data_IF_826636478907
#
_entry.id   IF_826636478907
#
_cell.length_a   1.000
_cell.length_b   1.000
_cell.length_c   1.000
_cell.angle_alpha   90.00
_cell.angle_beta   90.00
_cell.angle_gamma   90.00
#
_symmetry.space_group_name_H-M   'P 1'
#
loop_
_entity.id
_entity.type
_entity.pdbx_description
1 polymer ?
#
# COMPACT_ATOMS: atom_id res chain seq x y z
N UNK A 1 14.37 11.55 38.35
CA UNK A 1 14.79 11.62 36.90
C UNK A 1 12.98 11.33 36.06
N UNK A 2 12.45 12.05 35.79
CA UNK A 2 11.06 12.00 35.40
C UNK A 2 11.36 11.26 34.00
N UNK A 3 11.44 9.87 33.99
CA UNK A 3 11.19 8.92 32.62
C UNK A 3 10.25 9.80 31.39
N UNK A 4 10.64 10.73 30.89
CA UNK A 4 9.95 10.90 29.63
C UNK A 4 9.28 9.56 28.64
N UNK A 5 9.01 8.73 28.95
CA UNK A 5 7.73 7.69 28.28
C UNK A 5 7.16 8.14 26.86
N UNK A 6 7.86 7.85 25.74
CA UNK A 6 7.42 8.53 24.56
C UNK A 6 5.68 8.18 24.29
N UNK A 7 5.19 8.58 23.64
CA UNK A 7 3.70 8.77 22.81
C UNK A 7 3.61 7.53 22.70
N UNK A 8 2.81 6.64 22.28
CA UNK A 8 2.32 5.40 21.23
C UNK A 8 2.88 6.06 20.36
N UNK A 9 2.29 7.08 19.32
CA UNK A 9 2.57 7.09 18.33
C UNK A 9 4.01 7.87 18.15
N UNK A 10 4.67 8.49 18.52
CA UNK A 10 5.89 8.64 18.76
C UNK A 10 6.99 7.50 19.03
N UNK A 11 6.34 6.90 20.11
CA UNK A 11 7.27 5.15 19.83
C UNK A 11 7.05 4.53 18.82
N UNK A 12 5.77 4.15 17.74
CA UNK A 12 5.66 3.89 16.77
C UNK A 12 6.44 4.53 15.70
N UNK A 13 6.65 6.13 15.37
CA UNK A 13 7.55 6.80 14.39
C UNK A 13 8.56 6.40 14.85
N UNK A 14 9.93 5.98 15.88
CA UNK A 14 11.08 6.08 15.91
C UNK A 14 11.36 4.76 16.17
N UNK A 15 10.32 3.58 16.43
CA UNK A 15 10.97 2.26 15.09
C UNK A 15 10.89 2.57 14.08
N UNK A 16 9.66 2.89 13.23
CA UNK A 16 9.68 2.64 11.61
C UNK A 16 10.81 3.82 10.83
N UNK A 17 11.20 4.85 11.49
CA UNK A 17 12.33 5.44 11.36
C UNK A 17 13.78 4.90 11.62
N UNK A 18 13.90 3.94 12.40
CA UNK A 18 14.91 3.50 12.62
C UNK A 18 15.16 2.59 11.94
N UNK A 19 13.78 1.40 11.29
CA UNK A 19 13.93 0.30 10.08
C UNK A 19 14.38 0.87 9.20
N UNK A 20 13.52 2.27 8.86
CA UNK A 20 14.46 3.11 7.30
C UNK A 20 15.55 2.71 7.10
N UNK A 21 16.17 3.44 8.25
CA UNK A 21 17.54 4.00 8.14
C UNK A 21 18.53 2.68 8.17
N UNK A 22 18.26 1.49 8.81
CA UNK A 22 18.75 0.18 9.05
C UNK A 22 18.55 -0.40 7.80
N UNK A 23 17.85 -0.36 6.58
CA UNK A 23 17.47 -0.60 5.62
C UNK A 23 18.65 -0.06 4.17
N UNK A 24 18.84 1.61 4.46
CA UNK A 24 19.59 1.81 3.54
C UNK A 24 21.27 1.89 4.55
N UNK A 25 20.92 1.57 5.56
CA UNK A 25 22.45 1.32 5.89
C UNK A 25 23.45 0.05 5.24
N UNK A 26 22.23 -1.19 5.37
CA UNK A 26 22.70 -2.61 4.79
C UNK A 26 22.56 -3.15 3.43
N UNK A 27 21.40 -2.19 2.94
CA UNK A 27 21.15 -2.25 1.32
C UNK A 27 21.75 -1.34 0.30
N UNK A 28 22.44 -1.98 -0.59
CA UNK A 28 22.78 -1.25 -1.78
C UNK A 28 21.46 -0.29 -2.98
N UNK A 29 20.40 -0.78 -2.93
CA UNK A 29 19.95 -0.39 -3.98
C UNK A 29 18.96 -0.52 -3.39
N UNK A 30 17.89 0.29 -2.24
CA UNK A 30 16.51 0.11 -1.87
C UNK A 30 15.78 0.60 -2.42
N UNK A 31 14.26 0.81 -2.51
CA UNK A 31 13.54 1.37 -3.19
C UNK A 31 11.85 1.62 -2.21
N UNK A 32 11.36 2.61 -1.77
CA UNK A 32 10.05 2.57 -1.60
C UNK A 32 8.93 2.63 -1.91
N UNK A 33 8.28 1.60 -2.25
CA UNK A 33 6.71 1.12 -2.89
C UNK A 33 5.29 2.15 -2.79
N UNK A 34 5.25 3.48 -3.46
CA UNK A 34 4.51 4.03 -3.53
C UNK A 34 3.02 3.88 -3.75
N UNK A 35 2.01 3.24 -3.74
CA UNK A 35 0.68 2.93 -3.56
C UNK A 35 -0.48 3.87 -4.33
N UNK A 36 0.29 5.15 -3.61
CA UNK A 36 -0.59 6.84 -3.27
C UNK A 36 -1.65 6.68 -2.03
N UNK A 37 -2.01 5.30 -1.36
CA UNK A 37 -2.70 4.91 -0.35
C UNK A 37 -2.36 5.65 1.46
N UNK A 38 -2.84 5.46 2.25
CA UNK A 38 -2.71 6.47 3.54
C UNK A 38 -1.59 5.87 3.85
N UNK A 39 -1.10 4.61 4.02
CA UNK A 39 -0.05 4.04 4.54
C UNK A 39 0.89 4.06 4.16
N UNK A 40 1.11 4.18 2.38
CA UNK A 40 2.58 4.75 1.65
C UNK A 40 2.84 5.98 1.47
N UNK A 41 1.78 6.59 2.36
CA UNK A 41 1.79 8.48 2.47
C UNK A 41 2.30 8.35 3.74
N UNK A 42 2.09 7.65 4.93
CA UNK A 42 2.81 8.34 6.33
C UNK A 42 4.17 7.53 6.06
N UNK A 43 4.20 6.04 5.45
CA UNK A 43 5.47 5.65 5.24
C UNK A 43 6.87 6.78 4.33
N UNK A 44 6.25 7.27 3.25
CA UNK A 44 6.81 8.23 3.07
C UNK A 44 7.21 9.82 3.45
N UNK A 45 5.93 10.07 4.58
CA UNK A 45 6.21 11.15 5.83
C UNK A 45 7.52 10.52 6.65
N UNK A 46 7.28 9.53 6.60
CA UNK A 46 8.55 9.07 8.14
C UNK A 46 9.62 8.93 7.26
N UNK A 47 9.74 8.50 5.90
CA UNK A 47 11.30 8.42 5.98
C UNK A 47 11.57 10.08 5.03
N UNK A 48 11.02 10.77 4.62
CA UNK A 48 10.96 12.07 4.82
C UNK A 48 12.16 12.51 6.11
N UNK A 49 11.08 12.65 6.78
CA UNK A 49 11.63 12.77 8.82
C UNK A 49 13.14 11.85 9.23
N UNK A 50 13.09 10.40 8.63
CA UNK A 50 14.71 10.11 8.71
C UNK A 50 15.76 10.67 8.15
N UNK A 51 16.02 11.18 7.14
CA UNK A 51 16.75 11.53 6.53
C UNK A 51 16.87 13.25 6.46
N UNK A 52 15.75 13.79 6.93
CA UNK A 52 15.86 15.82 6.64
C UNK A 52 17.27 15.56 7.50
N UNK A 53 17.75 17.14 6.99
CA UNK A 53 17.76 17.36 6.15
C UNK A 53 17.77 17.13 4.41
N UNK A 54 18.21 16.22 4.33
CA UNK A 54 18.68 15.74 3.07
C UNK A 54 17.31 15.04 2.29
N UNK A 55 17.94 14.88 1.12
CA UNK A 55 16.78 14.28 -0.19
C UNK A 55 16.85 12.40 0.54
N UNK A 56 15.42 12.28 -0.37
CA UNK A 56 15.58 10.59 0.21
C UNK A 56 17.27 9.97 -0.73
N UNK A 57 17.44 8.99 0.28
CA UNK A 57 18.30 8.03 -0.80
C UNK A 57 18.05 7.32 -1.57
N UNK A 58 16.96 7.00 -1.79
CA UNK A 58 16.16 5.77 -2.59
C UNK A 58 14.95 6.36 -3.41
N UNK A 59 14.75 6.13 -5.18
CA UNK A 59 13.48 6.39 -5.40
C UNK A 59 12.35 5.65 -5.02
N UNK A 60 11.10 6.23 -5.17
CA UNK A 60 9.76 5.75 -5.06
C UNK A 60 9.83 4.92 -6.07
N UNK A 61 8.65 4.01 -6.30
CA UNK A 61 8.51 3.15 -7.68
C UNK A 61 6.56 3.13 -7.50
N UNK A 62 6.34 3.25 -8.34
CA UNK A 62 4.76 3.19 -8.48
C UNK A 62 4.73 2.02 -9.38
N UNK A 63 3.72 1.09 -9.47
CA UNK A 63 3.46 0.45 -10.14
C UNK A 63 2.02 0.75 -10.22
N UNK A 64 1.92 0.90 -12.23
CA UNK A 64 1.02 1.76 -12.20
C UNK A 64 0.22 0.24 -13.21
N UNK A 65 -1.21 0.15 -12.95
CA UNK A 65 -2.29 -1.09 -13.66
C UNK A 65 -2.67 -0.09 -15.28
N UNK A 66 -2.82 1.37 -15.17
CA UNK A 66 -3.58 1.81 -16.24
C UNK A 66 -5.02 1.72 -15.38
N UNK A 67 -5.60 1.29 -14.64
CA UNK A 67 -7.32 1.67 -13.77
C UNK A 67 -6.60 2.38 -12.63
N UNK A 68 -5.88 2.80 -12.30
CA UNK A 68 -5.87 3.76 -11.04
C UNK A 68 -7.43 5.43 -11.18
N UNK A 69 -7.49 5.33 -10.35
CA UNK A 69 -8.04 6.96 -10.28
C UNK A 69 -7.56 7.69 -11.01
N UNK A 70 -8.05 8.74 -11.80
CA UNK A 70 -7.67 10.14 -12.06
C UNK A 70 -7.07 11.02 -10.65
N UNK A 71 -7.54 10.86 -9.72
CA UNK A 71 -7.13 11.66 -8.76
C UNK A 71 -5.64 11.38 -7.68
N UNK A 72 -5.92 9.60 -8.29
CA UNK A 72 -4.57 9.48 -8.02
C UNK A 72 -3.27 9.83 -8.50
N UNK A 73 -3.34 9.63 -9.77
CA UNK A 73 -2.36 9.55 -10.81
C UNK A 73 -1.86 11.33 -10.53
N UNK A 74 -2.84 12.32 -10.75
CA UNK A 74 -2.61 13.49 -10.44
C UNK A 74 -2.00 13.86 -9.02
N UNK A 75 -2.65 13.61 -7.94
CA UNK A 75 -1.63 13.97 -6.53
C UNK A 75 0.01 13.29 -6.40
N UNK A 76 -0.36 12.03 -7.14
CA UNK A 76 1.06 11.41 -7.29
C UNK A 76 2.46 12.33 -7.87
N UNK A 77 1.83 12.32 -8.99
CA UNK A 77 3.03 13.38 -9.59
C UNK A 77 3.05 15.00 -8.97
N UNK A 78 2.29 15.18 -8.80
CA UNK A 78 2.28 16.76 -7.87
C UNK A 78 2.42 16.64 -6.74
N UNK A 79 2.32 15.98 -5.90
CA UNK A 79 3.03 15.61 -4.61
C UNK A 79 4.84 14.99 -4.48
N UNK A 80 5.06 13.86 -5.35
CA UNK A 80 6.20 13.34 -5.57
C UNK A 80 6.92 14.86 -5.87
N UNK A 81 6.29 15.26 -7.06
CA UNK A 81 6.98 16.42 -7.57
C UNK A 81 7.33 18.06 -6.66
N UNK A 82 6.67 18.34 -5.83
CA UNK A 82 6.95 19.17 -4.57
C UNK A 82 8.07 19.25 -3.63
N UNK A 83 7.91 17.65 -3.49
CA UNK A 83 8.80 17.06 -2.23
C UNK A 83 10.39 16.58 -3.07
N UNK A 84 10.26 17.10 -4.00
CA UNK A 84 11.65 16.61 -4.75
C UNK A 84 12.02 15.50 -5.03
N UNK A 85 11.07 14.26 -5.24
CA UNK A 85 11.68 12.71 -4.78
C UNK A 85 11.33 12.50 -6.18
N UNK A 86 12.26 11.19 -6.26
CA UNK A 86 12.89 10.61 -7.75
C UNK A 86 11.68 9.63 -7.63
N UNK A 87 10.78 9.67 -8.74
CA UNK A 87 9.94 8.92 -8.58
C UNK A 87 10.04 7.63 -10.44
N UNK A 88 9.51 6.60 -10.22
CA UNK A 88 9.93 5.52 -11.55
C UNK A 88 8.22 4.96 -10.95
N UNK A 89 7.76 5.51 -12.35
CA UNK A 89 6.76 4.32 -12.87
C UNK A 89 7.15 3.12 -13.50
N UNK A 90 6.63 1.99 -13.32
CA UNK A 90 6.41 1.07 -14.06
C UNK A 90 4.68 0.69 -14.51
N UNK A 91 5.14 -0.04 -15.85
CA UNK A 91 3.70 -0.95 -16.28
C UNK A 91 4.72 -2.09 -17.11
N UNK A 92 3.37 -3.61 -16.92
CA UNK A 92 3.51 -4.37 -17.58
C UNK A 92 2.85 -4.10 -19.03
N UNK A 93 3.55 -3.69 -19.69
CA UNK A 93 3.66 -3.39 -20.83
C UNK A 93 3.00 -4.24 -22.12
N UNK A 94 3.55 -5.50 -21.66
CA UNK A 94 3.43 -6.46 -22.77
C UNK A 94 1.61 -7.36 -21.63
N UNK A 95 1.23 -7.24 -21.20
CA UNK A 95 0.26 -7.46 -19.98
C UNK A 95 -1.15 -6.49 -20.73
N UNK A 96 -0.59 -5.15 -20.76
CA UNK A 96 -1.18 -4.27 -21.22
C UNK A 96 -1.86 -4.13 -22.45
N UNK A 97 -0.75 -4.69 -23.39
CA UNK A 97 -1.35 -5.58 -24.75
C UNK A 97 -1.71 -6.14 -25.10
N UNK A 98 -1.43 -7.50 -24.46
CA UNK A 98 -2.76 -8.32 -24.28
C UNK A 98 -3.86 -8.17 -24.03
N UNK A 99 -4.44 -7.30 -23.55
CA UNK A 99 -5.45 -6.76 -23.01
C UNK A 99 -5.87 -6.89 -21.66
N UNK A 100 -4.90 -6.89 -20.81
CA UNK A 100 -5.36 -7.55 -19.43
C UNK A 100 -6.46 -6.47 -18.95
N UNK A 101 -7.65 -6.85 -18.44
CA UNK A 101 -8.46 -6.57 -17.89
C UNK A 101 -9.22 -6.92 -16.81
N UNK A 102 -9.92 -6.54 -15.70
CA UNK A 102 -10.26 -7.08 -14.43
C UNK A 102 -11.39 -8.02 -15.17
N UNK A 103 -12.41 -7.39 -15.69
CA UNK A 103 -13.62 -7.79 -16.49
C UNK A 103 -13.06 -9.50 -17.30
N UNK A 104 -12.33 -9.02 -18.06
CA UNK A 104 -11.66 -9.95 -19.43
C UNK A 104 -11.60 -11.34 -18.42
N UNK A 105 -10.24 -11.29 -17.39
CA UNK A 105 -8.95 -11.72 -16.57
C UNK A 105 -9.88 -12.66 -15.74
N UNK A 106 -10.93 -11.57 -14.80
CA UNK A 106 -11.28 -12.05 -13.38
C UNK A 106 -10.05 -10.94 -12.54
N UNK A 107 -10.11 -10.95 -11.54
CA UNK A 107 -9.68 -9.44 -10.88
C UNK A 107 -8.32 -10.33 -10.31
N UNK A 108 -8.35 -11.75 -9.62
CA UNK A 108 -7.28 -12.15 -9.33
C UNK A 108 -6.14 -12.39 -10.66
N UNK A 109 -6.61 -12.64 -11.94
CA UNK A 109 -5.47 -13.14 -13.17
C UNK A 109 -5.25 -11.85 -12.98
N UNK A 110 -5.89 -10.73 -13.71
CA UNK A 110 -5.34 -9.58 -13.76
C UNK A 110 -4.33 -8.73 -12.56
N UNK A 111 -4.74 -9.08 -11.28
CA UNK A 111 -3.85 -8.31 -10.29
C UNK A 111 -2.60 -9.02 -10.51
N UNK A 112 -2.68 -10.25 -10.88
CA UNK A 112 -1.14 -10.86 -10.82
C UNK A 112 -0.49 -10.55 -12.26
N UNK A 113 -0.91 -10.18 -13.05
CA UNK A 113 -0.07 -10.00 -14.25
C UNK A 113 0.12 -8.14 -14.40
N UNK A 114 -1.01 -7.37 -13.80
CA UNK A 114 -0.59 -5.86 -14.08
C UNK A 114 -0.02 -5.49 -12.62
N UNK A 115 0.05 -6.07 -11.60
CA UNK A 115 0.69 -5.68 -10.14
C UNK A 115 1.62 -6.54 -9.78
N UNK A 116 1.63 -8.06 -9.43
CA UNK A 116 2.80 -8.49 -9.17
C UNK A 116 4.02 -8.87 -9.92
N UNK A 117 3.93 -9.34 -11.55
CA UNK A 117 4.58 -9.15 -12.76
C UNK A 117 4.97 -8.11 -12.46
N UNK A 118 4.57 -7.38 -12.91
CA UNK A 118 4.95 -5.72 -13.27
C UNK A 118 5.79 -5.23 -12.10
N UNK A 119 5.63 -5.57 -10.37
CA UNK A 119 6.35 -5.49 -9.17
C UNK A 119 8.02 -6.27 -9.75
N UNK A 120 7.68 -7.67 -9.54
CA UNK A 120 9.09 -8.43 -10.01
C UNK A 120 10.10 -8.04 -11.20
N UNK A 121 9.15 -7.58 -12.25
CA UNK A 121 9.83 -6.88 -13.45
C UNK A 121 10.70 -5.94 -12.91
N UNK A 122 9.99 -4.64 -12.43
CA UNK A 122 10.86 -3.47 -12.09
C UNK A 122 11.83 -3.60 -11.01
N UNK A 123 11.72 -4.84 -9.94
CA UNK A 123 12.76 -4.89 -9.41
C UNK A 123 13.66 -5.58 -9.86
N UNK A 124 13.96 -6.34 -10.74
CA UNK A 124 14.37 -6.89 -11.79
C UNK A 124 15.53 -5.87 -12.32
N UNK A 125 14.45 -5.22 -13.29
CA UNK A 125 15.42 -3.94 -13.98
C UNK A 125 15.77 -2.89 -13.59
N UNK A 126 15.78 -2.81 -12.24
CA UNK A 126 16.07 -2.26 -12.04
C UNK A 126 17.26 -2.14 -10.70
N UNK A 127 17.55 -3.28 -10.64
CA UNK A 127 18.70 -4.32 -9.45
C UNK A 127 18.12 -3.75 -8.16
N UNK A 128 16.45 -3.86 -7.77
CA UNK A 128 16.62 -3.01 -6.17
C UNK A 128 16.47 -4.79 -5.17
N UNK A 129 17.39 -4.36 -4.41
CA UNK A 129 17.34 -5.60 -3.34
C UNK A 129 16.54 -5.47 -2.13
N UNK A 130 16.24 -4.43 -1.70
CA UNK A 130 15.28 -4.34 -0.68
C UNK A 130 13.59 -3.55 -1.34
N UNK A 131 12.93 -3.27 -0.67
CA UNK A 131 11.41 -3.03 -1.24
C UNK A 131 10.63 -2.67 -0.12
N UNK A 132 11.02 -1.39 0.34
CA UNK A 132 9.74 -0.28 1.53
C UNK A 132 7.98 -1.08 0.98
N UNK A 133 7.29 -1.46 2.22
CA UNK A 133 5.65 -1.52 2.08
C UNK A 133 5.34 -1.08 3.02
N UNK A 134 3.48 -0.77 2.55
CA UNK A 134 2.91 0.00 3.81
C UNK A 134 2.51 -1.52 4.22
N UNK A 135 2.46 -2.46 4.37
CA UNK A 135 1.50 -3.71 5.06
C UNK A 135 1.87 -3.66 6.68
N UNK A 136 0.27 -3.83 7.40
CA UNK A 136 0.17 -4.24 8.67
C UNK A 136 0.12 -5.39 9.19
N UNK A 137 0.18 -5.26 10.15
CA UNK A 137 -0.31 -7.07 10.92
C UNK A 137 -1.75 -6.82 10.99
N UNK A 138 -1.86 -5.99 11.28
CA UNK A 138 -3.53 -5.53 11.76
C UNK A 138 -4.37 -5.91 10.61
N UNK A 139 -4.33 -5.71 9.45
CA UNK A 139 -4.96 -5.69 8.02
C UNK A 139 -5.49 -6.92 7.73
N UNK A 140 -4.42 -8.39 8.14
CA UNK A 140 -4.97 -9.63 7.36
C UNK A 140 -4.34 -10.42 8.41
N UNK A 141 -4.63 -11.60 8.48
CA UNK A 141 -3.86 -12.65 9.38
C UNK A 141 -2.69 -13.60 8.47
N UNK A 142 -2.40 -13.24 7.09
CA UNK A 142 -1.20 -13.55 6.56
C UNK A 142 -0.20 -12.38 6.54
N UNK A 143 -0.47 -11.47 6.73
CA UNK A 143 0.35 -10.51 7.07
C UNK A 143 1.10 -10.25 8.58
N UNK A 144 0.05 -10.42 9.63
CA UNK A 144 0.88 -11.30 11.08
C UNK A 144 1.40 -12.38 11.27
N UNK A 145 1.87 -13.11 10.02
CA UNK A 145 2.67 -13.97 10.04
C UNK A 145 3.61 -13.08 9.26
N UNK A 146 4.46 -12.65 8.71
CA UNK A 146 5.11 -12.00 8.13
C UNK A 146 6.00 -11.23 9.16
N UNK A 147 7.49 -10.93 8.62
CA UNK A 147 8.59 -10.61 9.25
C UNK A 147 8.65 -8.93 8.64
N UNK A 148 9.03 -7.93 9.83
CA UNK A 148 9.47 -6.70 9.26
C UNK A 148 10.42 -7.18 8.53
N UNK A 149 11.65 -7.52 8.14
CA UNK A 149 12.54 -7.99 7.05
C UNK A 149 11.69 -9.29 6.46
N UNK A 150 11.11 -9.08 5.72
CA UNK A 150 10.73 -10.47 4.53
C UNK A 150 10.84 -10.86 3.60
N UNK A 151 11.99 -12.02 3.55
CA UNK A 151 12.72 -12.30 2.55
C UNK A 151 12.33 -12.97 1.48
N UNK A 152 12.76 -12.82 0.37
CA UNK A 152 12.17 -13.48 -0.96
C UNK A 152 13.43 -13.84 -1.52
N UNK A 153 12.94 -15.17 -2.28
CA UNK A 153 13.95 -15.92 -2.91
C UNK A 153 14.61 -15.81 -4.31
N UNK A 154 15.28 -16.08 -5.28
CA UNK A 154 15.17 -15.70 -6.67
C UNK A 154 14.48 -15.40 -7.68
N UNK A 155 13.09 -16.03 -7.03
CA UNK A 155 12.00 -16.20 -7.71
C UNK A 155 11.07 -14.97 -7.18
N UNK A 156 11.29 -14.31 -6.52
CA UNK A 156 10.55 -13.09 -5.15
C UNK A 156 9.42 -14.02 -4.32
N UNK A 157 9.48 -14.99 -4.65
CA UNK A 157 8.79 -16.09 -3.60
C UNK A 157 9.28 -16.18 -2.18
N UNK A 158 7.95 -15.93 -0.87
CA UNK A 158 8.05 -15.86 -0.09
C UNK A 158 7.75 -17.05 1.17
N UNK A 159 9.10 -17.97 1.48
CA UNK A 159 8.58 -19.10 2.32
C UNK A 159 8.96 -18.62 4.00
N UNK A 160 7.75 -19.27 4.46
CA UNK A 160 7.55 -18.70 6.18
C UNK A 160 8.78 -19.43 6.68
N UNK A 161 9.44 -20.36 6.77
CA UNK A 161 10.35 -21.01 6.62
C UNK A 161 11.70 -20.84 7.36
N UNK A 162 11.73 -20.06 5.47
CA UNK A 162 13.30 -18.91 5.38
C UNK A 162 13.29 -17.67 6.09
N UNK A 163 12.50 -17.29 6.80
CA UNK A 163 12.00 -15.83 7.48
C UNK A 163 13.40 -16.07 8.82
N UNK A 164 14.21 -14.73 9.05
CA UNK A 164 15.01 -14.78 10.04
C UNK A 164 13.92 -14.17 11.02
N UNK A 165 14.13 -14.59 12.93
CA UNK A 165 13.78 -14.33 13.82
C UNK A 165 14.27 -13.26 14.02
N UNK A 166 13.70 -11.82 14.34
CA UNK A 166 13.94 -10.44 14.85
C UNK A 166 13.56 -10.01 16.57
N UNK A 167 14.37 -11.16 16.87
CA UNK A 167 14.39 -10.66 18.23
C UNK A 167 15.27 -8.81 19.13
N UNK A 168 14.74 -8.68 20.06
CA UNK A 168 15.30 -7.36 19.96
C UNK A 168 14.99 -5.78 19.19
N UNK A 169 14.72 -6.24 18.63
CA UNK A 169 14.05 -5.63 16.90
C UNK A 169 15.64 -5.37 16.38
N UNK A 170 16.28 -6.41 16.44
CA UNK A 170 17.76 -6.34 15.50
C UNK A 170 17.09 -6.94 14.40
N UNK A 171 17.33 -6.62 13.16
CA UNK A 171 17.52 -7.07 11.77
C UNK A 171 18.54 -7.39 11.46
N UNK A 172 18.52 -8.46 10.42
CA UNK A 172 19.41 -9.29 9.68
C UNK A 172 18.95 -9.22 8.75
N UNK A 173 19.63 -7.76 7.58
CA UNK A 173 20.16 -7.75 6.50
C UNK A 173 20.85 -8.63 5.29
N UNK A 174 21.15 -9.31 5.54
CA UNK A 174 22.20 -10.63 4.40
C UNK A 174 21.45 -11.29 4.07
N UNK A 175 21.61 -10.55 2.52
CA UNK A 175 20.95 -11.75 1.49
C UNK A 175 22.31 -12.25 0.52
N UNK A 176 21.84 -13.25 0.44
CA UNK A 176 22.85 -13.94 -1.33
C UNK A 176 22.00 -14.11 -2.64
N UNK A 177 23.00 -13.58 -3.54
CA UNK A 177 23.06 -13.21 -4.85
C UNK A 177 20.89 -14.01 -5.21
N UNK A 178 20.83 -13.20 -6.15
CA UNK A 178 19.08 -13.09 -6.66
C UNK A 178 18.17 -13.03 -5.64
N UNK A 179 18.50 -13.04 -4.00
CA UNK A 179 17.33 -12.64 -3.17
C UNK A 179 17.22 -11.41 -2.86
N UNK A 180 15.99 -11.08 -2.24
CA UNK A 180 15.85 -9.78 -2.03
C UNK A 180 14.85 -9.62 -0.83
N UNK A 181 14.53 -8.72 0.02
CA UNK A 181 14.07 -8.21 1.11
C UNK A 181 12.93 -7.39 0.80
N UNK A 182 11.67 -7.58 1.24
CA UNK A 182 10.53 -6.93 1.35
C UNK A 182 10.45 -6.09 3.37
N UNK A 183 10.56 -4.83 2.95
CA UNK A 183 10.60 -4.53 4.62
C UNK A 183 9.18 -3.77 4.68
N UNK A 184 8.94 -3.39 6.05
CA UNK A 184 7.47 -3.36 6.51
C UNK A 184 7.55 -2.00 7.44
N UNK A 185 8.05 -0.90 7.51
CA UNK A 185 7.98 -0.24 8.48
C UNK A 185 7.06 0.05 9.20
N UNK A 186 5.95 -0.02 8.93
CA UNK A 186 4.22 -0.06 9.41
C UNK A 186 3.96 -1.45 9.96
N UNK A 187 5.08 -1.90 10.21
CA UNK A 187 4.12 -3.42 10.64
C UNK A 187 3.71 -3.57 12.07
N UNK A 188 3.94 -3.33 12.88
CA UNK A 188 2.89 -2.59 14.21
C UNK A 188 2.26 -1.74 14.51
N UNK A 189 2.02 -0.83 13.21
CA UNK A 189 0.98 0.00 13.43
C UNK A 189 -0.29 -0.54 13.02
N UNK A 190 -1.67 0.04 13.38
CA UNK A 190 -2.80 -0.36 13.53
C UNK A 190 -3.60 0.86 12.65
N UNK A 191 -4.82 0.34 11.64
CA UNK A 191 -5.23 1.40 10.97
C UNK A 191 -5.39 2.76 11.73
N UNK A 192 -6.02 2.77 13.10
CA UNK A 192 -6.19 3.95 14.09
C UNK A 192 -4.87 4.67 13.70
N UNK A 193 -3.61 4.13 14.28
CA UNK A 193 -2.22 5.06 13.93
C UNK A 193 -2.25 5.56 13.18
N UNK A 194 -2.14 4.92 11.96
CA UNK A 194 -1.96 5.63 10.57
C UNK A 194 -2.85 6.96 10.66
N UNK A 195 -4.42 6.78 10.79
CA UNK A 195 -5.14 7.67 10.76
C UNK A 195 -4.87 9.01 11.57
N UNK A 196 -4.61 8.87 12.74
CA UNK A 196 -4.03 9.30 14.17
C UNK A 196 -2.89 10.18 13.72
N UNK A 197 -2.11 9.56 13.21
CA UNK A 197 -0.56 9.72 12.76
C UNK A 197 -1.10 11.31 11.61
N UNK A 198 -1.85 10.57 10.87
CA UNK A 198 -2.22 11.65 9.06
C UNK A 198 -2.52 13.04 9.85
N UNK A 199 -3.83 12.58 11.09
CA UNK A 199 -3.80 14.09 11.95
C UNK A 199 -2.89 14.71 12.41
N UNK A 200 -2.18 13.86 13.46
CA UNK A 200 -1.37 14.79 14.19
C UNK A 200 -0.10 15.65 13.06
N UNK A 201 0.02 14.81 12.18
CA UNK A 201 1.41 15.74 11.54
C UNK A 201 1.56 15.97 10.00
N UNK A 202 -0.42 16.43 9.96
CA UNK A 202 -0.95 17.30 8.74
C UNK A 202 -0.11 16.52 7.35
N UNK A 203 -0.01 15.11 7.45
CA UNK A 203 -0.02 14.74 6.12
C UNK A 203 -0.41 14.60 5.21
N UNK A 204 -0.06 14.91 3.65
CA UNK A 204 -1.05 14.83 2.57
C UNK A 204 -1.68 13.87 2.04
N UNK A 205 -3.01 13.93 2.22
CA UNK A 205 -3.32 12.43 0.92
C UNK A 205 -4.06 12.54 -0.19
N UNK A 206 -4.23 11.47 -0.95
CA UNK A 206 -5.43 11.53 -1.97
C UNK A 206 -6.96 12.12 -1.80
N UNK A 207 -7.22 13.31 -2.21
CA UNK A 207 -8.91 13.40 -2.02
C UNK A 207 -9.77 12.25 -2.31
N UNK A 208 -9.84 11.35 -2.23
CA UNK A 208 -10.30 10.04 -2.63
C UNK A 208 -10.85 9.09 -0.96
N UNK A 209 -10.15 9.46 0.02
CA UNK A 209 -10.88 9.74 1.44
C UNK A 209 -11.48 10.33 2.07
N UNK A 210 -11.73 11.49 1.69
CA UNK A 210 -12.67 12.48 2.25
C UNK A 210 -14.09 11.92 1.17
N UNK A 211 -15.09 12.09 1.98
CA UNK A 211 -16.50 11.81 1.24
C UNK A 211 -17.17 13.09 0.35
N UNK A 212 -17.30 12.26 -1.08
CA UNK A 212 -18.23 13.48 -2.01
C UNK A 212 -19.22 12.65 -2.49
N UNK A 213 -20.24 13.62 -3.27
CA UNK A 213 -21.19 12.84 -4.38
C UNK A 213 -20.32 12.21 -5.57
N UNK A 214 -20.66 11.18 -5.63
CA UNK A 214 -19.71 10.30 -6.67
C UNK A 214 -20.49 9.35 -7.27
N UNK A 215 -20.70 8.68 -8.68
CA UNK A 215 -21.21 7.74 -9.78
C UNK A 215 -21.00 6.88 -8.67
N UNK A 216 -21.70 5.88 -8.86
CA UNK A 216 -21.31 3.99 -8.30
C UNK A 216 -22.09 3.53 -8.78
N UNK A 217 -21.39 1.97 -8.89
CA UNK A 217 -23.01 0.63 -9.54
C UNK A 217 -22.84 0.19 -8.24
N UNK A 218 -24.59 -0.23 -8.29
CA UNK A 218 -24.25 -0.92 -6.79
C UNK A 218 -24.70 -2.33 -7.12
N UNK A 219 -23.67 -2.97 -6.34
CA UNK A 219 -23.47 -4.51 -6.99
C UNK A 219 -23.11 -4.93 -5.71
N UNK A 220 -24.68 -6.04 -5.38
CA UNK A 220 -24.74 -6.43 -3.93
C UNK A 220 -24.08 -5.75 -2.94
N UNK A 221 -23.65 -5.86 -2.01
CA UNK A 221 -23.24 -4.82 -1.04
C UNK A 221 -21.63 -3.82 -0.92
N UNK A 222 -21.55 -3.48 -2.13
CA UNK A 222 -20.37 -2.86 -2.77
C UNK A 222 -21.07 -2.23 -3.94
N UNK A 223 -20.39 -0.84 -3.28
CA UNK A 223 -20.73 0.31 -4.03
C UNK A 223 -19.17 0.76 -4.98
N UNK A 224 -19.43 0.03 -6.38
CA UNK A 224 -18.13 0.46 -7.36
C UNK A 224 -18.43 1.55 -8.11
N UNK A 225 -17.13 2.39 -8.00
CA UNK A 225 -16.99 3.61 -9.04
C UNK A 225 -17.77 3.36 -10.47
N UNK A 226 -18.37 4.00 -10.79
CA UNK A 226 -18.63 4.27 -12.14
C UNK A 226 -17.27 4.49 -13.23
N UNK A 227 -16.39 5.47 -12.42
CA UNK A 227 -15.42 5.47 -13.64
C UNK A 227 -14.33 4.34 -13.61
N UNK A 228 -14.10 3.76 -15.06
CA UNK A 228 -13.45 2.61 -15.19
C UNK A 228 -14.56 1.45 -14.71
N UNK A 229 -15.75 1.42 -14.26
CA UNK A 229 -16.22 0.04 -14.25
C UNK A 229 -17.78 0.19 -15.10
N UNK A 230 -17.74 -0.93 -15.83
CA UNK A 230 -18.87 -0.74 -16.72
C UNK A 230 -19.96 -1.40 -16.13
N UNK A 231 -21.15 -1.37 -16.03
CA UNK A 231 -22.68 -1.37 -15.44
C UNK A 231 -22.58 -2.52 -16.04
N UNK A 232 -23.51 -3.97 -15.25
CA UNK A 232 -23.95 -4.61 -16.11
C UNK A 232 -25.33 -4.77 -16.47
N UNK A 233 -25.95 -6.03 -17.64
CA UNK A 233 -27.43 -5.66 -17.65
C UNK A 233 -28.14 -6.08 -16.60
N UNK A 234 -28.82 -4.63 -16.37
CA UNK A 234 -30.22 -4.07 -14.93
C UNK A 234 -29.21 -3.44 -13.89
N UNK A 235 -27.85 -3.61 -13.59
CA UNK A 235 -27.88 -2.32 -12.83
C UNK A 235 -27.47 -1.27 -13.59
N UNK A 236 -28.08 -0.62 -12.05
CA UNK A 236 -28.16 1.53 -12.34
C UNK A 236 -26.76 2.12 -11.93
N UNK A 237 -26.52 3.20 -12.65
CA UNK A 237 -25.59 4.55 -11.35
C UNK A 237 -26.29 4.99 -10.69
N UNK A 238 -25.79 5.63 -9.56
CA UNK A 238 -26.41 5.85 -8.73
C UNK A 238 -25.20 7.24 -8.57
N UNK A 239 -25.76 8.06 -7.77
CA UNK A 239 -25.01 9.33 -7.48
C UNK A 239 -25.79 9.45 -5.73
N UNK A 240 -24.22 8.78 -5.36
CA UNK A 240 -24.57 8.85 -3.98
C UNK A 240 -22.76 9.67 -2.95
N UNK A 241 -23.23 9.82 -1.94
CA UNK A 241 -22.24 10.78 -0.78
C UNK A 241 -21.55 9.38 -0.05
N UNK A 242 -19.96 9.77 -0.54
CA UNK A 242 -19.55 8.09 -0.16
C UNK A 242 -17.32 8.82 -0.46
N UNK A 243 -17.17 7.78 0.14
CA UNK A 243 -15.47 7.80 0.22
C UNK A 243 -14.99 6.26 0.32
N UNK A 244 -13.59 6.16 -0.19
CA UNK A 244 -12.87 5.16 -0.15
C UNK A 244 -12.23 5.37 1.30
N UNK A 245 -11.73 4.01 1.96
CA UNK A 245 -11.31 3.67 3.36
C UNK A 245 -10.40 2.79 2.56
N UNK A 246 -9.82 2.45 1.47
CA UNK A 246 -8.35 1.72 0.87
C UNK A 246 -8.61 1.99 -0.17
N UNK A 247 -7.67 2.11 -0.81
CA UNK A 247 -7.54 2.46 -2.80
C UNK A 247 -6.90 1.25 -3.33
N UNK A 248 -7.08 1.19 -4.40
CA UNK A 248 -6.49 0.19 -5.53
C UNK A 248 -6.63 0.69 -6.90
N UNK A 249 -7.50 -0.38 -7.80
CA UNK A 249 -7.79 -0.09 -8.68
C UNK A 249 -9.09 0.59 -8.95
N UNK A 250 -9.67 1.16 -9.91
CA UNK A 250 -10.84 1.77 -9.74
C UNK A 250 -12.03 0.65 -9.65
N UNK A 251 -12.22 -0.15 -10.97
CA UNK A 251 -13.12 -1.10 -11.06
C UNK A 251 -12.70 -2.51 -9.84
N UNK A 252 -11.68 -2.72 -8.95
CA UNK A 252 -11.98 -2.96 -8.02
C UNK A 252 -11.76 -2.79 -6.99
N UNK A 253 -12.18 -1.53 -6.69
CA UNK A 253 -12.11 -0.63 -4.83
C UNK A 253 -13.69 -0.15 -4.96
N UNK A 254 -14.24 -1.08 -3.33
CA UNK A 254 -15.56 -0.53 -3.75
C UNK A 254 -15.56 0.84 -2.36
N UNK A 255 -16.46 2.02 -2.60
CA UNK A 255 -16.70 2.83 -1.77
C UNK A 255 -17.37 2.69 -0.43
N UNK A 256 -17.51 3.15 0.54
CA UNK A 256 -18.12 3.16 1.53
C UNK A 256 -19.21 4.51 1.56
N UNK A 257 -20.59 4.08 2.24
CA UNK A 257 -21.42 5.80 2.16
C UNK A 257 -20.91 6.20 3.44
N UNK A 258 -20.55 7.98 3.58
CA UNK A 258 -19.59 8.51 4.30
C UNK A 258 -20.27 9.67 4.09
N UNK A 259 -20.49 10.73 5.35
CA UNK A 259 -20.34 12.06 5.22
C UNK A 259 -18.97 12.45 5.55
N UNK A 260 -17.95 11.83 6.07
CA UNK A 260 -16.91 12.15 6.62
C UNK A 260 -16.54 13.40 5.65
N UNK A 261 -15.88 14.36 5.87
CA UNK A 261 -15.28 15.59 4.67
C UNK A 261 -13.94 15.94 5.16
N UNK A 262 -13.91 15.63 6.37
CA UNK A 262 -12.48 15.89 7.41
C UNK A 262 -11.60 15.00 7.38
N UNK A 263 -10.47 15.18 8.48
CA UNK A 263 -9.49 14.34 9.07
C UNK A 263 -10.36 13.74 10.02
N UNK A 264 -10.70 14.45 10.47
CA UNK A 264 -11.23 14.11 12.10
C UNK A 264 -12.35 13.62 12.32
N UNK A 265 -13.00 13.73 11.29
CA UNK A 265 -14.23 12.49 11.00
C UNK A 265 -14.01 11.54 10.72
N UNK A 266 -12.93 11.23 9.82
CA UNK A 266 -12.75 10.11 8.96
C UNK A 266 -12.02 9.19 10.39
N UNK A 267 -11.03 9.89 11.44
CA UNK A 267 -10.47 9.39 12.55
C UNK A 267 -11.86 8.69 13.40
N UNK A 268 -12.52 9.67 14.00
CA UNK A 268 -14.12 9.31 14.44
C UNK A 268 -15.17 8.25 13.86
N UNK A 269 -15.04 7.94 12.72
CA UNK A 269 -15.76 6.83 11.56
C UNK A 269 -14.96 5.46 11.86
N UNK A 270 -13.26 5.80 11.95
CA UNK A 270 -12.53 4.49 11.92
C UNK A 270 -11.98 4.13 13.19
N UNK A 271 -12.71 5.04 14.38
CA UNK A 271 -12.76 4.30 15.67
C UNK A 271 -13.99 3.25 16.02
N UNK A 272 -15.18 3.72 14.81
CA UNK A 272 -16.38 3.26 15.26
C UNK A 272 -16.53 1.99 14.50
N UNK A 273 -16.01 1.89 13.56
CA UNK A 273 -15.54 0.55 12.36
C UNK A 273 -15.47 -0.68 13.10
N UNK A 274 -16.16 -1.72 12.60
CA UNK A 274 -16.12 -3.03 13.20
C UNK A 274 -15.61 -4.14 12.02
N UNK A 275 -15.16 -3.76 11.11
CA UNK A 275 -14.63 -4.32 9.68
C UNK A 275 -13.43 -4.12 9.42
N UNK A 276 -12.95 -5.41 8.73
CA UNK A 276 -11.46 -4.50 8.32
C UNK A 276 -11.80 -3.12 6.94
N UNK A 277 -10.75 -2.75 7.08
CA UNK A 277 -10.80 -1.60 5.48
C UNK A 277 -11.06 -2.43 4.57
N UNK A 278 -10.31 -3.95 4.67
CA UNK A 278 -10.28 -4.27 3.21
C UNK A 278 -11.39 -5.22 2.91
N UNK A 279 -12.63 -5.36 3.57
CA UNK A 279 -13.77 -5.74 3.03
C UNK A 279 -14.10 -5.32 1.66
N UNK A 280 -13.96 -4.27 1.75
CA UNK A 280 -14.70 -3.46 0.04
C UNK A 280 -13.59 -3.77 -1.47
N UNK A 281 -12.17 -4.50 -0.79
CA UNK A 281 -11.98 -4.79 -2.07
C UNK A 281 -12.32 -6.11 -2.36
N UNK A 282 -12.81 -5.96 -3.74
CA UNK A 282 -13.27 -7.22 -4.92
C UNK A 282 -12.31 -8.55 -4.69
N UNK A 283 -10.52 -7.93 -4.89
CA UNK A 283 -9.82 -9.23 -4.86
C UNK A 283 -9.90 -9.94 -3.06
N UNK A 284 -10.01 -9.49 -2.14
CA UNK A 284 -9.96 -10.00 -1.29
C UNK A 284 -11.29 -11.19 -0.51
N UNK A 285 -12.33 -11.08 -1.50
CA UNK A 285 -13.51 -11.74 -2.06
C UNK A 285 -13.18 -13.33 -2.82
N UNK A 286 -12.51 -13.22 -3.37
CA UNK A 286 -11.45 -14.37 -4.25
C UNK A 286 -11.36 -15.65 -3.32
N UNK A 287 -11.25 -16.95 -4.51
CA UNK A 287 -11.22 -17.93 -3.74
C UNK A 287 -9.59 -18.05 -3.55
N UNK A 288 -8.62 -17.36 -3.59
CA UNK A 288 -7.14 -17.32 -3.36
C UNK A 288 -6.92 -16.58 -2.10
N UNK A 289 -6.30 -17.27 -1.12
CA UNK A 289 -6.00 -16.64 -0.10
C UNK A 289 -4.47 -15.14 -0.25
N UNK A 290 -4.60 -14.41 0.90
CA UNK A 290 -3.44 -13.63 0.74
C UNK A 290 -2.19 -14.29 0.72
N UNK A 291 -1.87 -15.56 0.81
CA UNK A 291 -0.93 -16.01 1.59
C UNK A 291 -0.50 -16.98 0.08
N UNK A 292 -1.07 -17.72 -0.54
CA UNK A 292 -1.17 -18.18 -2.30
C UNK A 292 -0.40 -17.21 -2.62
N UNK A 293 -0.69 -15.90 -2.71
CA UNK A 293 -0.23 -14.67 -3.38
C UNK A 293 1.10 -14.33 -3.06
N UNK A 294 1.52 -13.96 -2.08
CA UNK A 294 2.74 -14.05 -1.49
C UNK A 294 4.18 -15.55 -2.27
N UNK A 295 3.26 -16.25 -1.81
CA UNK A 295 4.18 -17.25 -2.63
C UNK A 295 4.15 -17.04 -4.61
N UNK A 296 3.33 -16.72 -5.23
CA UNK A 296 3.64 -16.18 -6.34
C UNK A 296 4.14 -14.80 -6.42
N UNK A 297 5.10 -14.15 -5.45
CA UNK A 297 5.72 -13.07 -5.25
C UNK A 297 4.71 -11.81 -5.02
N UNK A 298 3.40 -12.02 -4.98
CA UNK A 298 2.56 -10.81 -4.27
C UNK A 298 3.34 -10.39 -3.30
N UNK A 299 2.86 -8.48 -2.98
CA UNK A 299 3.41 -7.83 -1.79
C UNK A 299 2.37 -7.80 -1.07
#
# INVERSE_FOLDING_TARGET
MTQHRLSHLAALESESIHIIREVVAEFRNPVMLYSIGKDSSVMLHLARKAFYPSPLPFPLLHVDTGYKFQEMITFRDEYTKSIGARLIVHRNEEAIAQGAHPIKLGVGRCCGALKTTALLQALEKYGFDAAFGGARRDEERSRAKERIFSFRDEFGQWDPRNQRPELWNLYNGRIHEGESVRVFPLSNWTEMDVWEYILEQEIPIVPLYFSKPREVIKRGNLLIPAEGAQALEGEKIETVTCRFRTLGCSPCTGAVYSDATTLEEIVRESALATRSERETRIIDHGASSMEDKKKEGYF
#
